data_IF_640980165486
#
_entry.id   IF_640980165486
#
_cell.length_a   1.000
_cell.length_b   1.000
_cell.length_c   1.000
_cell.angle_alpha   90.00
_cell.angle_beta   90.00
_cell.angle_gamma   90.00
#
_symmetry.space_group_name_H-M   'P 1'
#
loop_
_entity.id
_entity.type
_entity.pdbx_description
1 polymer ?
#
# COMPACT_ATOMS: atom_id res chain seq x y z
N UNK A 1 7.22 24.77 2.68
CA UNK A 1 7.81 24.90 1.39
C UNK A 1 6.23 24.70 0.70
N UNK A 2 6.08 25.86 -0.64
CA UNK A 2 4.63 25.74 -1.30
C UNK A 2 4.32 24.39 -1.98
N UNK A 3 3.64 23.58 -1.53
CA UNK A 3 3.20 22.73 -2.45
C UNK A 3 2.60 22.52 -3.70
N UNK A 4 3.59 22.09 -5.02
CA UNK A 4 2.93 21.90 -5.81
C UNK A 4 1.07 22.05 -6.48
N UNK A 5 0.71 22.72 -6.88
CA UNK A 5 -0.23 21.76 -7.34
C UNK A 5 -0.48 20.76 -7.96
N UNK A 6 -1.39 19.94 -7.76
CA UNK A 6 -1.52 19.11 -8.86
C UNK A 6 -1.71 19.00 -10.26
N UNK A 7 -1.42 18.42 -11.08
CA UNK A 7 -1.85 18.35 -12.88
C UNK A 7 -3.24 18.23 -13.00
N UNK A 8 -3.90 18.41 -13.97
CA UNK A 8 -5.05 17.76 -13.80
C UNK A 8 -5.41 16.10 -13.82
N UNK A 9 -6.71 15.80 -13.96
CA UNK A 9 -6.55 14.18 -13.60
C UNK A 9 -7.02 13.90 -15.27
N UNK A 10 -6.29 12.96 -15.62
CA UNK A 10 -6.00 12.45 -16.53
C UNK A 10 -7.53 11.89 -16.74
N UNK A 11 -8.22 11.77 -17.96
CA UNK A 11 -9.51 10.68 -18.30
C UNK A 11 -8.73 9.70 -18.66
N UNK A 12 -9.63 8.54 -18.08
CA UNK A 12 -9.38 7.33 -18.42
C UNK A 12 -10.54 6.54 -18.48
N UNK A 13 -10.22 5.85 -19.86
CA UNK A 13 -11.38 4.92 -19.85
C UNK A 13 -11.66 3.73 -18.73
N UNK A 14 -13.00 3.75 -17.95
CA UNK A 14 -13.79 2.67 -17.01
C UNK A 14 -13.08 3.33 -15.62
N UNK A 15 -12.53 4.66 -15.12
CA UNK A 15 -12.42 5.20 -14.11
C UNK A 15 -12.75 6.48 -13.97
N UNK A 16 -13.59 6.86 -12.87
CA UNK A 16 -14.31 8.10 -12.78
C UNK A 16 -13.57 8.90 -11.51
N UNK A 17 -13.37 9.78 -11.95
CA UNK A 17 -12.29 10.66 -11.05
C UNK A 17 -13.18 11.78 -10.00
N UNK A 18 -12.36 11.27 -8.44
CA UNK A 18 -13.07 11.43 -7.44
C UNK A 18 -12.55 12.82 -6.97
N UNK A 19 -11.30 12.77 -6.46
CA UNK A 19 -10.58 14.03 -5.90
C UNK A 19 -8.90 13.42 -5.81
N UNK A 20 -7.71 14.64 -5.31
CA UNK A 20 -6.28 14.08 -5.25
C UNK A 20 -6.19 13.75 -4.12
N UNK A 21 -5.29 12.91 -3.78
CA UNK A 21 -5.22 12.18 -2.84
C UNK A 21 -3.46 12.68 -2.55
N UNK A 22 -2.27 13.56 -3.07
CA UNK A 22 -1.28 13.96 -2.62
C UNK A 22 -0.70 14.29 -4.52
N UNK A 23 -0.04 15.15 -4.18
CA UNK A 23 1.08 15.81 -5.19
C UNK A 23 2.66 15.67 -4.54
N UNK A 24 3.65 15.01 -5.34
CA UNK A 24 4.90 14.99 -5.36
C UNK A 24 5.86 15.42 -6.63
N UNK A 25 7.53 15.62 -5.89
CA UNK A 25 8.31 16.00 -7.38
C UNK A 25 7.85 14.61 -8.38
N UNK A 26 7.95 13.70 -8.46
CA UNK A 26 7.65 12.95 -9.42
C UNK A 26 6.30 12.27 -10.40
N UNK A 27 5.57 12.16 -9.11
CA UNK A 27 4.17 12.26 -9.58
C UNK A 27 3.11 12.79 -8.76
N UNK A 28 1.67 12.93 -9.29
CA UNK A 28 0.61 13.11 -8.60
C UNK A 28 -0.10 11.47 -8.57
N UNK A 29 -0.97 11.68 -7.46
CA UNK A 29 -2.06 10.63 -7.04
C UNK A 29 -3.51 11.17 -6.76
N UNK A 30 -4.25 10.47 -7.58
CA UNK A 30 -5.85 10.74 -7.24
C UNK A 30 -6.71 9.58 -7.03
N UNK A 31 -7.55 10.19 -6.60
CA UNK A 31 -9.00 8.75 -6.14
C UNK A 31 -9.35 8.86 -7.35
N UNK A 32 -9.49 7.32 -7.84
CA UNK A 32 -10.51 7.38 -8.44
C UNK A 32 -11.50 6.05 -8.29
N UNK A 33 -12.82 6.01 -9.09
CA UNK A 33 -13.48 5.00 -8.94
C UNK A 33 -13.74 4.07 -10.39
N UNK A 34 -13.64 2.80 -9.99
CA UNK A 34 -13.56 1.66 -11.20
C UNK A 34 -14.93 1.61 -11.55
N UNK A 35 -15.26 1.82 -12.73
CA UNK A 35 -16.66 1.11 -13.42
C UNK A 35 -16.74 0.05 -13.05
N UNK A 36 -16.26 -0.80 -12.95
CA UNK A 36 -16.15 -2.38 -13.36
C UNK A 36 -15.45 -3.23 -13.41
N UNK A 37 -14.93 -4.18 -11.82
CA UNK A 37 -16.10 -4.43 -10.54
C UNK A 37 -15.78 -2.62 -10.44
N UNK A 38 -16.85 -2.09 -9.52
CA UNK A 38 -16.63 -1.09 -8.76
C UNK A 38 -16.07 -1.13 -7.44
N UNK A 39 -14.72 0.20 -7.63
CA UNK A 39 -14.43 -0.05 -6.29
C UNK A 39 -13.71 1.76 -6.67
N UNK A 40 -12.79 2.00 -5.37
CA UNK A 40 -12.36 2.98 -5.40
C UNK A 40 -10.49 2.67 -5.85
N UNK A 41 -9.93 3.01 -6.08
CA UNK A 41 -8.90 3.06 -6.86
C UNK A 41 -7.57 4.28 -6.67
N UNK A 42 -6.65 3.92 -6.15
CA UNK A 42 -5.51 4.83 -6.31
C UNK A 42 -5.16 5.08 -7.61
N UNK A 43 -4.85 6.05 -8.60
CA UNK A 43 -3.90 6.05 -9.61
C UNK A 43 -2.78 7.42 -9.57
N UNK A 44 -1.38 6.78 -9.58
CA UNK A 44 -0.52 7.41 -9.74
C UNK A 44 -0.40 7.94 -11.29
N UNK A 45 0.17 9.40 -11.37
CA UNK A 45 0.56 9.56 -12.76
C UNK A 45 1.54 10.49 -12.68
N UNK A 46 2.47 10.32 -13.77
CA UNK A 46 3.62 10.67 -13.93
C UNK A 46 3.66 12.18 -14.58
N UNK A 47 4.54 12.82 -14.58
CA UNK A 47 4.31 14.16 -14.56
C UNK A 47 4.89 14.03 -16.41
N UNK A 48 5.83 13.31 -16.99
CA UNK A 48 6.00 13.30 -18.04
C UNK A 48 5.89 13.01 -19.53
N UNK A 49 5.45 13.37 -20.33
CA UNK A 49 4.99 12.87 -21.60
C UNK A 49 6.28 11.90 -21.90
N UNK A 50 5.94 10.58 -22.20
CA UNK A 50 6.69 9.56 -22.20
C UNK A 50 6.22 8.90 -24.27
N UNK A 51 6.62 10.44 -24.77
CA UNK A 51 6.84 9.67 -26.03
C UNK A 51 7.70 9.23 -26.28
N UNK A 52 9.13 9.30 -26.09
CA UNK A 52 10.17 8.52 -26.42
C UNK A 52 9.91 6.99 -26.33
N UNK A 53 10.03 6.39 -27.21
CA UNK A 53 9.89 5.08 -26.85
C UNK A 53 10.56 3.80 -26.25
N UNK A 54 12.00 4.71 -25.41
CA UNK A 54 13.56 4.19 -24.99
C UNK A 54 12.33 4.48 -23.17
N UNK A 55 12.22 5.85 -22.69
CA UNK A 55 11.61 5.89 -21.66
C UNK A 55 10.03 4.93 -21.35
N UNK A 56 9.45 4.84 -22.66
CA UNK A 56 7.97 3.54 -22.98
C UNK A 56 8.47 2.54 -22.60
N UNK A 57 9.22 1.83 -22.81
CA UNK A 57 9.88 0.42 -22.69
C UNK A 57 10.49 0.43 -20.90
N UNK A 58 11.25 1.41 -20.52
CA UNK A 58 11.52 1.19 -18.96
C UNK A 58 10.43 0.93 -18.35
N UNK A 59 9.48 2.14 -18.65
CA UNK A 59 8.16 2.02 -18.01
C UNK A 59 7.61 0.55 -18.02
N UNK A 60 7.44 0.33 -18.90
CA UNK A 60 6.68 -0.93 -19.02
C UNK A 60 7.69 -2.26 -18.42
N UNK A 61 8.17 -1.91 -18.23
CA UNK A 61 9.34 -3.13 -18.02
C UNK A 61 9.49 -2.97 -16.32
N UNK A 62 9.54 -1.69 -15.84
CA UNK A 62 9.25 -1.80 -14.65
C UNK A 62 7.80 -2.01 -14.06
N UNK A 63 6.50 -1.45 -14.87
CA UNK A 63 5.43 -1.98 -14.22
C UNK A 63 5.32 -3.25 -14.10
N UNK A 64 5.67 -3.92 -15.40
CA UNK A 64 5.86 -5.69 -15.20
C UNK A 64 6.28 -5.98 -14.08
N UNK A 65 7.42 -5.80 -13.47
CA UNK A 65 8.18 -6.01 -12.11
C UNK A 65 7.16 -5.86 -10.87
N UNK A 66 6.30 -4.66 -10.65
CA UNK A 66 5.82 -4.47 -9.95
C UNK A 66 4.22 -5.10 -9.94
N UNK A 67 4.17 -5.17 -11.33
CA UNK A 67 2.85 -6.43 -11.01
C UNK A 67 3.20 -7.70 -10.24
N UNK A 68 4.15 -8.37 -10.71
CA UNK A 68 4.71 -9.80 -9.81
C UNK A 68 5.13 -9.50 -8.32
N UNK A 69 5.62 -8.55 -7.90
CA UNK A 69 5.50 -8.33 -6.60
C UNK A 69 4.11 -7.83 -6.00
N UNK A 70 3.19 -7.46 -6.76
CA UNK A 70 2.19 -6.67 -5.95
C UNK A 70 1.52 -8.38 -5.31
N UNK A 71 1.86 -9.43 -5.81
CA UNK A 71 1.03 -10.44 -5.14
C UNK A 71 1.68 -10.78 -3.68
N UNK A 72 2.53 -10.35 -3.57
CA UNK A 72 2.95 -9.61 -1.72
C UNK A 72 2.07 -9.15 -1.18
N UNK A 73 1.80 -9.83 0.33
CA UNK A 73 0.94 -9.34 0.99
C UNK A 73 0.87 -8.11 1.37
N UNK A 74 2.33 -7.53 1.96
CA UNK A 74 3.02 -6.52 2.28
C UNK A 74 3.46 -5.50 0.65
N UNK A 75 2.98 -5.36 0.01
CA UNK A 75 3.18 -4.82 -1.32
C UNK A 75 2.04 -4.12 -1.75
N UNK A 76 1.61 -2.95 -1.87
CA UNK A 76 0.53 -2.76 -2.84
C UNK A 76 0.13 -3.12 -3.87
N UNK A 77 -1.50 -3.64 -3.83
CA UNK A 77 -1.79 -4.25 -5.23
C UNK A 77 -1.64 -3.05 -6.38
N UNK A 78 -0.86 -3.88 -7.21
CA UNK A 78 -0.96 -2.93 -8.93
C UNK A 78 -2.29 -3.89 -9.53
N UNK A 79 -3.22 -3.33 -9.77
CA UNK A 79 -4.37 -3.55 -10.67
C UNK A 79 -4.23 -3.36 -12.19
N UNK A 80 -3.78 -2.19 -12.84
CA UNK A 80 -3.31 -1.89 -14.10
C UNK A 80 -2.04 -0.51 -14.38
N UNK A 81 -1.69 -0.79 -15.36
CA UNK A 81 -0.78 0.54 -15.85
C UNK A 81 -0.86 0.33 -17.55
N UNK A 82 -0.69 2.18 -17.36
CA UNK A 82 -1.08 2.34 -19.27
C UNK A 82 -0.59 3.89 -19.58
N UNK A 83 -0.82 4.64 -20.51
CA UNK A 83 -0.44 5.85 -20.96
C UNK A 83 -1.46 6.61 -21.35
N UNK A 84 -2.02 7.14 -21.14
CA UNK A 84 -3.15 8.31 -20.89
C UNK A 84 -3.17 9.26 -22.30
N UNK A 85 -4.27 9.67 -23.07
CA UNK A 85 -4.40 9.96 -24.02
C UNK A 85 -3.70 11.13 -24.15
N UNK A 86 -3.15 12.17 -23.13
CA UNK A 86 -2.35 13.15 -23.01
C UNK A 86 -0.46 13.01 -22.98
N UNK A 87 -0.39 11.36 -23.31
CA UNK A 87 0.71 10.88 -22.95
C UNK A 87 1.44 10.87 -21.90
N UNK A 88 0.67 10.90 -20.75
CA UNK A 88 1.46 10.99 -19.78
C UNK A 88 1.27 8.86 -19.07
N UNK A 89 2.00 8.42 -18.10
CA UNK A 89 2.18 6.81 -17.75
C UNK A 89 1.53 7.36 -16.53
N UNK A 90 0.90 6.37 -16.40
CA UNK A 90 -0.15 6.27 -15.19
C UNK A 90 -0.18 4.66 -14.10
N UNK A 91 -0.21 4.48 -13.21
CA UNK A 91 -0.35 3.45 -12.54
C UNK A 91 -1.69 3.02 -11.41
N UNK A 92 -2.78 2.23 -12.10
CA UNK A 92 -3.67 1.75 -11.10
C UNK A 92 -3.50 0.80 -9.74
N UNK A 93 -3.85 1.61 -8.55
CA UNK A 93 -3.77 0.47 -7.79
C UNK A 93 -4.23 0.90 -6.47
N UNK A 94 -4.17 -0.21 -5.48
CA UNK A 94 -5.19 -0.20 -4.42
C UNK A 94 -5.84 0.92 -3.75
N UNK A 95 -6.31 1.39 -3.12
CA UNK A 95 -6.49 2.67 -2.27
C UNK A 95 -6.42 2.43 -0.83
N UNK A 96 -5.23 3.04 -0.21
CA UNK A 96 -5.22 2.91 1.11
C UNK A 96 -5.44 4.22 1.51
N UNK A 97 -6.12 3.95 2.59
CA UNK A 97 -6.82 5.67 3.23
C UNK A 97 -5.78 6.26 4.07
N UNK A 98 -4.43 5.45 4.31
CA UNK A 98 -3.54 5.93 5.28
C UNK A 98 -2.79 5.95 5.24
N UNK A 99 -1.30 6.19 6.14
CA UNK A 99 -0.02 6.40 5.90
C UNK A 99 0.78 6.43 7.21
N UNK A 100 1.85 5.66 7.23
CA UNK A 100 2.67 5.88 8.69
C UNK A 100 3.07 7.61 8.83
N UNK A 101 2.91 8.44 7.40
CA UNK A 101 3.49 9.55 7.70
C UNK A 101 3.13 10.03 9.15
N UNK A 102 2.31 10.47 8.76
CA UNK A 102 1.04 11.13 9.60
C UNK A 102 1.20 10.25 11.67
N UNK A 103 0.68 9.35 11.40
CA UNK A 103 1.02 8.24 12.72
C UNK A 103 1.90 8.62 13.34
N UNK A 104 3.52 8.23 13.12
CA UNK A 104 4.42 8.39 13.89
C UNK A 104 4.56 9.38 14.16
N UNK A 105 4.40 10.85 13.84
CA UNK A 105 4.26 12.31 14.19
C UNK A 105 3.68 12.32 15.34
N UNK A 106 2.39 11.81 15.58
CA UNK A 106 1.09 12.08 16.19
C UNK A 106 0.83 11.12 17.32
N UNK A 107 1.49 9.85 17.34
CA UNK A 107 0.89 8.84 17.60
C UNK A 107 2.85 8.03 18.22
N UNK A 108 2.62 7.34 19.62
CA UNK A 108 3.22 7.10 20.57
C UNK A 108 2.91 5.33 19.95
N UNK A 109 3.73 4.82 18.56
CA UNK A 109 3.17 3.18 17.91
C UNK A 109 3.89 2.42 19.28
N UNK A 110 3.06 1.53 19.45
CA UNK A 110 3.56 0.73 20.62
C UNK A 110 4.75 0.18 19.77
N UNK A 111 5.16 -0.72 20.75
CA UNK A 111 6.51 -1.60 20.33
C UNK A 111 6.43 -2.70 19.38
N UNK A 112 5.23 -3.70 19.89
CA UNK A 112 4.97 -5.31 18.86
C UNK A 112 4.61 -4.35 17.57
N UNK A 113 4.05 -3.37 17.54
CA UNK A 113 3.48 -3.25 16.49
C UNK A 113 4.16 -2.31 15.10
N UNK A 114 5.29 -1.68 15.95
CA UNK A 114 6.33 -1.43 14.72
C UNK A 114 7.18 -2.45 14.43
N UNK A 115 7.53 -3.84 15.53
CA UNK A 115 8.20 -4.89 15.13
C UNK A 115 7.85 -5.39 13.83
N UNK A 116 6.22 -5.72 13.75
CA UNK A 116 5.35 -6.67 13.25
C UNK A 116 5.51 -5.38 11.31
N UNK A 117 5.38 -4.19 11.32
CA UNK A 117 5.51 -3.33 10.90
C UNK A 117 7.23 -3.81 9.96
N UNK A 118 8.05 -3.22 11.03
CA UNK A 118 9.71 -3.70 10.44
C UNK A 118 9.66 -5.13 9.70
N UNK A 119 9.61 -6.39 10.31
CA UNK A 119 9.30 -7.49 9.87
C UNK A 119 8.50 -7.41 8.34
N UNK A 120 6.96 -7.42 8.31
CA UNK A 120 6.23 -7.32 7.01
C UNK A 120 7.27 -6.36 5.86
N UNK A 121 7.86 -5.27 6.77
CA UNK A 121 8.51 -4.17 5.02
C UNK A 121 9.34 -4.88 4.80
N UNK A 122 10.41 -5.53 5.69
CA UNK A 122 11.85 -6.45 5.35
C UNK A 122 11.09 -7.31 4.38
N UNK A 123 10.09 -8.12 4.43
CA UNK A 123 9.67 -9.69 3.86
C UNK A 123 9.53 -8.78 2.28
N UNK A 124 8.41 -7.56 2.67
CA UNK A 124 8.46 -6.67 1.50
C UNK A 124 9.87 -6.31 0.23
N UNK A 125 10.74 -6.05 1.00
CA UNK A 125 11.97 -5.96 1.02
C UNK A 125 12.96 -7.20 -0.10
N UNK A 126 12.83 -7.76 0.78
CA UNK A 126 13.84 -9.18 0.03
C UNK A 126 12.74 -9.75 -0.65
N UNK A 127 11.74 -10.16 -1.08
CA UNK A 127 11.04 -10.14 -1.94
C UNK A 127 11.86 -9.49 -3.59
N UNK A 128 11.26 -7.99 -3.37
CA UNK A 128 11.95 -7.13 -4.53
C UNK A 128 13.49 -7.40 -5.11
N UNK A 129 14.02 -7.12 -3.74
CA UNK A 129 15.72 -7.77 -3.67
C UNK A 129 15.76 -8.98 -4.27
N UNK A 130 14.71 -9.90 -5.25
CA UNK A 130 15.41 -11.45 -5.22
C UNK A 130 14.74 -11.01 -6.76
N UNK A 131 13.65 -10.36 -6.91
CA UNK A 131 13.23 -9.62 -8.46
C UNK A 131 14.30 -8.77 -9.24
N UNK A 132 15.37 -8.53 -8.56
CA UNK A 132 16.47 -7.82 -8.87
C UNK A 132 16.10 -6.28 -8.68
N UNK A 133 15.03 -5.98 -8.08
CA UNK A 133 14.34 -4.73 -7.30
C UNK A 133 14.92 -4.17 -6.30
N UNK A 134 15.80 -2.52 -6.37
CA UNK A 134 15.68 -1.69 -5.28
C UNK A 134 14.67 -0.78 -5.05
N UNK A 135 14.03 -0.75 -3.82
CA UNK A 135 13.05 0.45 -3.88
C UNK A 135 13.43 2.16 -4.13
N UNK A 136 14.13 2.20 -3.49
CA UNK A 136 15.48 3.41 -2.93
C UNK A 136 15.04 4.57 -2.57
N UNK A 137 13.71 4.39 -1.73
CA UNK A 137 12.81 5.76 -0.81
C UNK A 137 11.97 5.18 0.17
N UNK A 138 12.74 3.86 0.87
CA UNK A 138 12.22 3.44 2.18
C UNK A 138 12.28 4.36 3.01
N UNK A 139 10.49 4.76 3.69
CA UNK A 139 10.55 5.98 4.65
C UNK A 139 8.82 5.57 4.90
N UNK A 140 8.92 6.26 6.30
CA UNK A 140 7.00 6.32 6.85
C UNK A 140 5.95 6.35 5.76
N UNK A 141 6.27 7.59 5.08
CA UNK A 141 5.13 8.12 3.88
C UNK A 141 4.99 7.25 2.83
N UNK A 142 5.88 6.14 2.77
CA UNK A 142 5.60 5.39 1.63
C UNK A 142 5.03 3.79 2.17
N UNK A 143 5.26 3.87 3.42
CA UNK A 143 4.35 2.87 4.25
C UNK A 143 2.88 3.12 4.18
N UNK A 144 1.60 2.73 3.62
CA UNK A 144 0.28 2.79 3.52
C UNK A 144 -0.25 1.90 4.57
N UNK A 145 -1.85 2.38 5.01
CA UNK A 145 -2.44 1.48 5.74
C UNK A 145 -3.62 1.11 4.69
N UNK A 146 -3.78 -0.28 3.97
CA UNK A 146 -4.81 -0.88 3.73
C UNK A 146 -6.39 -0.62 4.41
N UNK A 147 -7.16 -0.68 3.88
CA UNK A 147 -8.55 -0.58 4.69
C UNK A 147 -8.48 -1.14 5.19
N UNK A 148 -8.74 -2.78 6.11
CA UNK A 148 -7.73 -3.63 6.77
C UNK A 148 -7.44 -3.50 8.37
N UNK A 149 -6.58 -2.29 7.82
CA UNK A 149 -5.18 -2.26 9.03
C UNK A 149 -4.26 -2.76 8.23
N UNK A 150 -3.70 -3.11 7.14
CA UNK A 150 -2.74 -3.43 6.92
C UNK A 150 -1.28 -2.71 6.77
N UNK A 151 -0.20 -3.05 7.09
CA UNK A 151 0.90 -1.80 6.27
C UNK A 151 1.56 -2.21 4.67
N UNK A 152 1.31 -1.73 4.15
CA UNK A 152 1.63 -2.35 2.39
C UNK A 152 3.38 -1.37 1.96
N UNK A 153 3.86 -1.53 1.99
CA UNK A 153 5.03 -1.04 1.02
C UNK A 153 4.21 -0.89 -0.36
N UNK A 154 4.87 0.71 -1.02
CA UNK A 154 4.36 1.78 -2.16
C UNK A 154 5.71 2.73 -2.20
N UNK A 155 5.30 3.15 -4.03
CA UNK A 155 6.05 3.98 -4.41
C UNK A 155 7.96 3.24 -4.69
N UNK A 156 7.83 1.87 -5.10
CA UNK A 156 8.77 1.69 -5.66
C UNK A 156 9.21 2.55 -6.94
N UNK A 157 10.53 2.65 -6.70
CA UNK A 157 11.38 3.91 -7.76
C UNK A 157 10.79 3.84 -8.95
N UNK A 158 10.25 3.78 -9.48
CA UNK A 158 9.23 3.68 -10.89
C UNK A 158 9.80 4.95 -11.29
N UNK A 159 9.45 6.50 -10.12
CA UNK A 159 9.96 7.67 -10.79
C UNK A 159 11.66 7.85 -11.08
N UNK A 160 11.97 7.71 -10.63
CA UNK A 160 13.87 7.81 -10.57
C UNK A 160 14.00 7.62 -11.90
N UNK A 161 13.61 6.26 -12.42
CA UNK A 161 14.40 5.78 -13.69
C UNK A 161 14.35 6.87 -14.38
N UNK A 162 12.92 7.20 -14.39
CA UNK A 162 12.24 8.15 -16.00
C UNK A 162 12.75 9.82 -15.36
N UNK A 163 12.51 10.02 -14.41
CA UNK A 163 13.20 11.34 -14.00
C UNK A 163 14.28 12.06 -13.79
N UNK A 164 15.38 11.33 -14.95
CA UNK A 164 16.52 12.04 -14.49
C UNK A 164 17.21 13.37 -14.43
N UNK A 165 15.89 14.19 -14.70
CA UNK A 165 16.20 15.80 -14.76
C UNK A 165 15.75 16.47 -13.31
N UNK A 166 15.24 15.66 -12.41
CA UNK A 166 14.93 16.92 -11.07
C UNK A 166 15.13 16.04 -9.82
N UNK A 167 16.45 15.29 -9.82
CA UNK A 167 17.11 14.40 -9.12
C UNK A 167 17.62 15.16 -7.89
N UNK A 168 17.73 16.30 -7.82
CA UNK A 168 17.95 17.39 -6.60
C UNK A 168 16.72 17.49 -5.74
N UNK A 169 15.76 17.99 -6.07
CA UNK A 169 14.53 18.07 -5.14
C UNK A 169 14.03 16.67 -4.10
N UNK A 170 13.87 15.53 -5.05
CA UNK A 170 13.34 14.38 -4.76
C UNK A 170 14.76 13.81 -3.42
N UNK A 171 16.27 14.02 -3.56
CA UNK A 171 16.67 13.57 -3.06
C UNK A 171 16.69 14.40 -1.68
N UNK A 172 15.99 15.18 -1.62
CA UNK A 172 16.44 15.95 -0.30
C UNK A 172 14.98 15.80 1.04
N UNK A 173 14.28 14.98 -0.25
CA UNK A 173 13.03 15.04 0.69
C UNK A 173 13.00 13.51 1.38
N UNK A 174 14.06 12.71 0.81
CA UNK A 174 14.18 11.44 1.69
C UNK A 174 15.23 11.35 2.41
N UNK A 175 15.90 12.26 2.50
CA UNK A 175 17.68 12.89 2.80
C UNK A 175 17.18 11.85 4.43
N UNK A 176 16.39 12.04 5.28
CA UNK A 176 16.50 11.80 7.01
C UNK A 176 16.44 10.35 6.93
N UNK A 177 16.08 9.77 6.05
CA UNK A 177 16.09 8.20 5.69
C UNK A 177 17.05 7.53 5.10
N UNK A 178 17.54 8.27 4.23
CA UNK A 178 18.73 7.66 3.23
C UNK A 178 20.24 7.32 3.94
N UNK A 179 20.56 6.37 3.16
CA UNK A 179 22.08 6.21 3.67
C UNK A 179 22.98 6.84 3.31
N UNK A 180 24.33 6.82 4.13
CA UNK A 180 25.73 7.96 4.22
C UNK A 180 25.89 7.53 2.67
N UNK A 181 26.31 6.43 2.08
CA UNK A 181 26.61 6.15 0.78
C UNK A 181 25.74 6.76 -0.52
N UNK A 182 24.39 7.00 -0.12
CA UNK A 182 23.30 7.20 -1.40
C UNK A 182 23.25 8.88 -1.29
N UNK A 183 23.36 9.47 0.53
CA UNK A 183 23.36 10.89 0.37
C UNK A 183 24.84 11.82 -0.16
N UNK A 184 25.94 10.52 -0.51
CA UNK A 184 27.22 10.72 -1.11
C UNK A 184 26.95 10.54 -2.24
N UNK A 185 26.28 10.55 -2.91
CA UNK A 185 26.19 9.97 -4.62
C UNK A 185 26.58 9.10 -4.70
N UNK A 186 27.17 8.05 -3.96
CA UNK A 186 28.20 6.94 -4.53
C UNK A 186 27.72 5.77 -5.39
N UNK A 187 26.17 6.25 -4.96
CA UNK A 187 25.30 4.84 -4.96
C UNK A 187 23.88 5.56 -5.63
N UNK A 188 23.40 4.77 -6.53
CA UNK A 188 21.52 5.16 -6.48
C UNK A 188 20.80 4.44 -5.51
N UNK A 189 20.81 3.49 -5.03
CA UNK A 189 21.03 2.28 -3.99
C UNK A 189 21.41 0.73 -4.02
N UNK A 190 21.22 0.14 -2.65
CA UNK A 190 21.64 -0.92 -2.91
C UNK A 190 21.22 -1.68 -1.86
N UNK A 191 21.04 -2.92 -1.79
CA UNK A 191 19.95 -3.99 -0.56
C UNK A 191 20.67 -2.99 1.23
N UNK A 192 22.29 -2.75 0.66
CA UNK A 192 22.41 -2.75 2.07
C UNK A 192 22.70 -0.99 2.52
N UNK A 193 22.14 -0.11 1.33
CA UNK A 193 21.38 1.01 1.54
C UNK A 193 19.81 0.73 1.91
N UNK A 194 19.03 0.19 1.59
CA UNK A 194 17.73 -0.46 1.96
C UNK A 194 17.49 -0.77 3.51
N UNK A 195 18.21 -1.10 4.13
CA UNK A 195 18.31 -1.99 5.33
C UNK A 195 18.25 -0.92 6.26
N UNK A 196 19.54 0.19 5.60
CA UNK A 196 19.85 1.17 6.40
C UNK A 196 18.58 2.34 6.36
N UNK A 197 17.50 2.51 5.50
CA UNK A 197 16.77 3.24 5.26
C UNK A 197 15.23 2.37 6.16
N UNK A 198 15.21 1.03 5.90
CA UNK A 198 14.18 0.29 6.94
C UNK A 198 14.59 0.84 8.12
N UNK A 199 15.57 0.92 8.79
CA UNK A 199 16.26 0.75 10.21
C UNK A 199 16.14 2.05 10.82
N UNK A 200 16.26 3.46 9.98
CA UNK A 200 15.99 4.79 10.01
C UNK A 200 14.70 4.95 10.12
N UNK A 201 13.81 3.83 9.51
CA UNK A 201 12.22 4.10 8.85
C UNK A 201 11.36 3.54 10.61
N UNK A 202 12.22 1.77 10.82
CA UNK A 202 11.51 1.78 12.43
C UNK A 202 12.03 2.47 12.68
N UNK A 203 13.56 3.07 13.52
CA UNK A 203 13.74 4.29 14.37
C UNK A 203 12.74 5.36 14.39
N UNK A 204 12.07 5.39 13.24
CA UNK A 204 11.48 6.98 12.80
C UNK A 204 9.76 6.56 13.77
N UNK A 205 9.38 5.34 13.46
CA UNK A 205 8.17 5.01 13.97
C UNK A 205 8.15 4.59 15.48
N UNK A 206 9.18 4.38 16.29
CA UNK A 206 9.10 4.56 17.68
C UNK A 206 9.85 5.91 18.36
N UNK A 207 10.64 6.31 18.05
CA UNK A 207 10.90 7.82 17.85
C UNK A 207 10.19 9.16 17.58
N UNK A 208 8.92 9.02 16.74
CA UNK A 208 8.27 10.21 16.37
C UNK A 208 8.76 11.04 15.39
N UNK A 209 10.49 10.84 15.13
CA UNK A 209 11.13 12.17 14.27
C UNK A 209 12.33 10.55 13.45
N UNK A 210 12.50 11.21 12.79
CA UNK A 210 13.81 10.48 11.60
C UNK A 210 15.18 10.35 12.84
N UNK A 211 15.85 9.29 13.00
CA UNK A 211 17.07 9.58 13.52
C UNK A 211 18.00 10.93 13.94
N UNK A 212 18.22 11.52 12.65
CA UNK A 212 19.43 11.95 12.73
C UNK A 212 18.43 13.60 12.75
N UNK A 213 17.39 13.58 13.09
CA UNK A 213 16.34 14.84 12.88
C UNK A 213 16.77 15.66 14.34
N UNK A 214 17.10 16.81 14.70
CA UNK A 214 16.84 17.22 15.79
C UNK A 214 15.56 18.41 16.26
N UNK A 215 14.99 18.10 17.35
CA UNK A 215 14.09 18.11 17.50
C UNK A 215 14.21 20.05 17.81
N UNK A 216 15.34 20.59 18.12
CA UNK A 216 15.32 22.25 18.20
C UNK A 216 15.12 23.04 16.95
N UNK A 217 14.02 23.92 16.57
CA UNK A 217 13.97 24.73 15.21
C UNK A 217 15.43 25.11 14.59
N UNK A 218 15.74 24.93 13.51
CA UNK A 218 16.74 25.74 12.65
C UNK A 218 18.10 24.46 12.54
N UNK A 219 18.12 23.26 13.50
CA UNK A 219 18.89 22.65 13.83
C UNK A 219 18.80 21.17 12.14
N UNK A 220 17.84 21.61 11.47
CA UNK A 220 17.47 20.03 10.29
C UNK A 220 17.86 21.00 8.97
N UNK A 221 19.21 21.48 8.46
CA UNK A 221 19.14 22.25 7.55
C UNK A 221 19.46 20.84 6.45
N UNK A 222 19.18 21.09 4.98
CA UNK A 222 19.86 19.88 4.47
C UNK A 222 21.21 19.81 4.58
N UNK A 223 22.31 20.57 4.59
CA UNK A 223 23.87 20.01 5.11
C UNK A 223 23.63 19.61 6.43
N UNK A 224 23.46 20.43 7.36
CA UNK A 224 23.38 19.46 9.14
C UNK A 224 23.07 18.12 8.70
N UNK A 225 21.76 17.81 8.34
CA UNK A 225 21.31 16.30 8.11
C UNK A 225 22.02 15.13 7.33
N UNK A 226 22.53 15.95 5.86
CA UNK A 226 23.77 15.26 5.95
C UNK A 226 25.18 14.93 6.39
N UNK A 227 25.93 16.11 7.10
CA UNK A 227 26.90 16.03 7.99
C UNK A 227 26.26 14.70 9.26
N UNK A 228 24.99 14.87 10.23
CA UNK A 228 24.49 13.57 10.88
C UNK A 228 24.67 12.31 10.66
N UNK A 229 24.21 12.59 9.24
CA UNK A 229 24.04 10.69 8.40
C UNK A 229 25.35 10.29 7.96
N UNK A 230 26.34 11.09 7.39
CA UNK A 230 27.92 10.87 6.75
C UNK A 230 28.51 10.46 8.21
N UNK A 231 28.37 10.55 9.20
CA UNK A 231 28.79 10.13 11.00
C UNK A 231 28.28 9.09 11.10
N UNK A 232 26.96 8.37 10.83
CA UNK A 232 25.80 7.45 11.37
C UNK A 232 25.70 7.92 12.73
N UNK A 233 25.49 9.77 12.95
CA UNK A 233 25.34 9.76 14.42
C UNK A 233 23.99 10.30 15.13
N UNK A 234 23.51 9.78 15.22
CA UNK A 234 21.99 9.49 16.13
C UNK A 234 21.84 9.56 17.38
N UNK A 235 20.83 10.11 18.16
CA UNK A 235 20.28 9.54 19.66
C UNK A 235 20.10 8.54 19.43
N UNK A 236 19.93 7.48 20.66
CA UNK A 236 19.20 6.29 21.19
C UNK A 236 17.84 6.75 21.19
N UNK A 237 16.85 6.05 20.71
CA UNK A 237 15.60 5.85 21.45
C UNK A 237 15.10 6.27 22.72
N UNK A 238 15.19 6.93 23.29
CA UNK A 238 14.67 7.34 25.02
C UNK A 238 13.10 6.89 25.14
N UNK A 239 13.06 5.53 24.98
CA UNK A 239 11.48 5.35 25.68
C UNK A 239 11.72 3.81 26.69
N UNK A 240 11.09 4.03 27.89
CA UNK A 240 11.55 2.67 28.31
C UNK A 240 11.05 1.31 28.18
N UNK A 241 10.16 1.91 27.30
CA UNK A 241 9.55 0.15 26.72
C UNK A 241 10.42 -0.64 25.60
N UNK A 242 11.46 0.08 24.86
CA UNK A 242 12.27 -0.08 23.84
C UNK A 242 13.58 -0.22 24.57
N UNK A 243 13.04 -2.05 24.39
CA UNK A 243 14.46 -2.69 24.79
C UNK A 243 16.26 -2.63 24.06
N UNK A 244 17.02 -2.88 24.71
CA UNK A 244 18.54 -2.87 24.91
C UNK A 244 18.76 -3.78 23.00
N UNK A 245 17.66 -4.40 23.48
CA UNK A 245 18.41 -5.60 22.02
C UNK A 245 17.76 -5.41 20.84
N UNK A 246 16.88 -4.29 20.73
CA UNK A 246 16.36 -3.07 19.60
C UNK A 246 16.82 -2.51 19.43
N UNK A 247 17.61 -1.50 20.22
CA UNK A 247 18.60 -0.52 19.84
C UNK A 247 19.99 -1.08 19.03
N UNK A 248 20.36 -2.13 19.76
CA UNK A 248 21.38 -2.85 18.85
C UNK A 248 21.32 -3.25 17.53
N UNK A 249 20.06 -3.57 17.36
CA UNK A 249 19.17 -4.12 15.76
C UNK A 249 19.45 -3.14 15.19
N UNK A 250 19.23 -1.98 15.66
CA UNK A 250 19.20 -0.86 14.70
C UNK A 250 20.06 -0.19 14.63
N UNK A 251 21.05 0.17 15.22
CA UNK A 251 22.52 0.24 15.81
C UNK A 251 23.02 -0.83 14.32
N UNK A 252 23.20 -1.75 14.23
CA UNK A 252 23.57 -2.56 13.52
C UNK A 252 23.18 -2.06 12.05
N UNK A 253 22.02 -1.89 11.58
CA UNK A 253 21.29 -1.88 10.60
C UNK A 253 21.88 -0.65 10.15
N UNK A 254 21.70 0.79 10.95
CA UNK A 254 22.57 1.93 10.99
C UNK A 254 23.71 2.40 10.97
N UNK A 255 24.81 1.18 10.29
CA UNK A 255 25.95 1.25 10.68
C UNK A 255 26.51 1.88 9.36
N UNK A 256 27.52 2.87 9.69
CA UNK A 256 28.02 4.06 8.49
C UNK A 256 28.91 2.75 7.46
N UNK A 257 29.33 2.21 7.93
CA UNK A 257 30.05 1.19 6.87
C UNK A 257 28.72 -0.25 6.23
N UNK A 258 28.33 -0.04 5.00
CA UNK A 258 27.30 -1.10 4.19
C UNK A 258 27.63 -2.53 4.75
N UNK A 259 29.24 -3.04 4.41
CA UNK A 259 29.61 -4.16 5.18
C UNK A 259 29.57 -4.59 6.86
N UNK A 260 28.90 -3.04 7.53
CA UNK A 260 28.77 -4.45 9.17
C UNK A 260 26.97 -4.51 9.23
N UNK A 261 26.41 -3.92 7.98
CA UNK A 261 24.81 -3.99 8.09
C UNK A 261 24.40 -5.61 8.54
N UNK A 262 23.31 -5.91 8.19
CA UNK A 262 22.48 -6.99 7.94
C UNK A 262 22.38 -7.16 6.24
N UNK A 263 23.18 -8.09 6.05
CA UNK A 263 23.63 -8.88 4.37
C UNK A 263 22.51 -9.22 3.63
N UNK A 264 21.11 -8.66 4.16
CA UNK A 264 19.73 -8.95 3.62
C UNK A 264 18.84 -8.08 4.20
N UNK A 265 17.79 -7.71 3.51
CA UNK A 265 16.46 -7.58 4.55
C UNK A 265 15.55 -8.80 4.72
N UNK A 266 15.73 -10.04 4.85
CA UNK A 266 15.53 -10.75 5.32
C UNK A 266 16.33 -11.57 6.94
N UNK A 267 17.49 -11.22 7.00
CA UNK A 267 18.32 -10.89 7.78
C UNK A 267 17.83 -10.06 9.30
N UNK A 268 17.97 -8.60 8.32
CA UNK A 268 17.27 -7.82 9.19
C UNK A 268 15.97 -8.10 9.89
N UNK A 269 14.67 -8.76 9.24
CA UNK A 269 14.05 -8.99 9.94
C UNK A 269 13.81 -10.47 10.95
N UNK A 270 14.66 -11.47 10.83
CA UNK A 270 15.37 -12.60 11.38
C UNK A 270 15.35 -11.36 12.96
N UNK A 271 16.44 -10.54 12.89
CA UNK A 271 16.90 -9.99 14.00
C UNK A 271 15.71 -9.15 14.32
N UNK A 272 14.34 -8.41 14.61
CA UNK A 272 13.69 -8.06 14.58
C UNK A 272 12.75 -8.61 15.27
N UNK A 273 12.62 -10.32 14.45
CA UNK A 273 12.08 -11.61 15.01
C UNK A 273 12.16 -11.81 16.24
N UNK A 274 13.78 -12.04 16.29
CA UNK A 274 13.94 -12.22 17.90
C UNK A 274 13.95 -11.34 18.90
N UNK A 275 13.72 -10.41 18.13
CA UNK A 275 13.79 -9.28 19.55
C UNK A 275 12.09 -9.45 20.13
N UNK A 276 11.62 -9.98 19.21
CA UNK A 276 9.87 -10.13 19.13
C UNK A 276 9.86 -11.17 20.43
N UNK A 277 10.98 -12.27 19.83
CA UNK A 277 10.60 -13.84 21.01
C UNK A 277 11.15 -13.06 22.05
N UNK A 278 12.12 -12.14 22.12
CA UNK A 278 12.63 -11.96 23.77
C UNK A 278 11.36 -11.30 24.18
N UNK A 279 10.81 -10.44 23.79
CA UNK A 279 9.80 -9.80 24.46
C UNK A 279 8.22 -10.75 24.94
N UNK A 280 8.36 -11.79 24.48
CA UNK A 280 7.23 -13.02 24.46
C UNK A 280 6.26 -12.84 23.48
N UNK A 281 6.46 -12.17 22.92
CA UNK A 281 6.09 -11.34 21.23
C UNK A 281 5.65 -12.58 20.24
N UNK A 282 4.91 -13.28 19.70
CA UNK A 282 4.45 -14.32 18.93
C UNK A 282 5.35 -13.13 17.45
N UNK A 283 6.55 -14.49 16.73
CA UNK A 283 6.80 -13.72 15.97
C UNK A 283 6.44 -13.34 14.70
N UNK A 284 6.15 -12.36 14.14
CA UNK A 284 5.48 -12.28 13.23
C UNK A 284 6.09 -12.94 11.81
N UNK A 285 5.58 -13.58 11.11
CA UNK A 285 5.57 -14.34 10.08
C UNK A 285 6.12 -13.88 8.97
N UNK A 286 7.17 -14.58 8.87
CA UNK A 286 8.08 -14.26 6.82
C UNK A 286 7.42 -14.81 5.60
N UNK A 287 6.65 -13.35 5.19
CA UNK A 287 6.02 -13.26 4.11
C UNK A 287 6.98 -13.17 2.88
N UNK A 288 7.42 -14.77 2.60
CA UNK A 288 8.73 -14.74 1.45
C UNK A 288 7.83 -16.21 0.53
N UNK A 289 7.77 -15.93 -0.98
CA UNK A 289 7.61 -17.40 -1.80
C UNK A 289 7.96 -18.50 -1.29
N UNK A 290 7.09 -19.17 -0.95
CA UNK A 290 7.62 -20.75 -0.93
C UNK A 290 8.23 -21.74 -2.39
N UNK A 291 9.36 -21.68 -2.72
CA UNK A 291 9.56 -22.54 -3.84
C UNK A 291 9.23 -23.61 -4.03
N UNK A 292 8.54 -24.62 -3.01
CA UNK A 292 7.99 -26.20 -2.52
C UNK A 292 6.21 -25.46 -3.78
N UNK A 293 5.97 -24.31 -4.02
CA UNK A 293 5.17 -24.44 -4.58
C UNK A 293 4.79 -24.50 -6.39
N UNK A 294 6.31 -23.53 -6.57
CA UNK A 294 6.43 -23.48 -8.29
C UNK A 294 6.25 -24.69 -8.95
N UNK A 295 6.50 -25.56 -8.61
CA UNK A 295 6.94 -26.65 -9.29
C UNK A 295 5.39 -27.56 -9.66
N UNK A 296 4.36 -27.03 -8.91
CA UNK A 296 3.12 -27.90 -8.99
C UNK A 296 2.00 -27.81 -10.30
N UNK A 297 2.64 -26.37 -10.74
CA UNK A 297 1.69 -26.18 -12.26
C UNK A 297 2.75 -26.29 -13.32
N UNK A 298 2.89 -27.55 -13.68
CA UNK A 298 2.90 -28.14 -15.15
C UNK A 298 1.53 -27.71 -15.96
N UNK A 299 1.80 -27.12 -16.82
CA UNK A 299 1.04 -26.38 -18.10
C UNK A 299 -0.29 -27.69 -18.10
N UNK A 300 -1.05 -27.23 -18.25
CA UNK A 300 -2.26 -28.11 -18.15
C UNK A 300 -3.13 -28.49 -19.57
N UNK A 301 -2.32 -29.00 -20.21
CA UNK A 301 -2.69 -29.86 -21.31
C UNK A 301 -3.77 -29.34 -21.87
N UNK A 302 -4.38 -28.87 -22.05
CA UNK A 302 -5.62 -29.05 -22.64
C UNK A 302 -6.12 -29.72 -24.04
N UNK A 303 -5.38 -30.02 -24.68
CA UNK A 303 -5.34 -31.15 -26.02
C UNK A 303 -5.36 -32.50 -25.53
N UNK A 304 -4.65 -32.86 -24.46
CA UNK A 304 -4.67 -34.01 -23.21
C UNK A 304 -6.15 -34.58 -23.40
N UNK A 305 -6.66 -35.73 -23.96
CA UNK A 305 -8.27 -35.58 -24.01
C UNK A 305 -8.17 -36.86 -22.46
N UNK A 306 -6.91 -37.38 -21.53
CA UNK A 306 -7.16 -37.77 -20.52
C UNK A 306 -7.60 -36.77 -19.58
N UNK A 307 -6.64 -35.82 -19.45
CA UNK A 307 -7.23 -34.77 -18.93
C UNK A 307 -8.41 -34.51 -18.39
N UNK A 308 -9.14 -34.48 -19.50
CA UNK A 308 -10.55 -34.05 -19.59
C UNK A 308 -11.97 -35.84 -18.97
N UNK A 309 -11.19 -36.02 -17.79
CA UNK A 309 -11.73 -36.39 -16.40
C UNK A 309 -12.84 -36.05 -16.53
N UNK A 310 -14.42 -36.74 -16.73
CA UNK A 310 -15.67 -36.23 -16.09
C UNK A 310 -15.77 -36.00 -14.70
N UNK A 311 -16.04 -34.55 -14.47
CA UNK A 311 -16.08 -34.93 -13.53
C UNK A 311 -18.10 -35.08 -12.77
N UNK A 312 -17.11 -36.93 -12.25
CA UNK A 312 -18.59 -37.39 -12.19
C UNK A 312 -18.58 -36.62 -10.58
N UNK A 313 -19.70 -35.69 -10.54
CA UNK A 313 -20.45 -35.40 -8.84
C UNK A 313 -20.79 -36.78 -8.76
N UNK A 314 -20.79 -37.19 -7.72
CA UNK A 314 -21.48 -38.70 -6.75
C UNK A 314 -21.94 -37.99 -5.76
N UNK A 315 -23.12 -37.40 -6.01
CA UNK A 315 -24.00 -37.05 -4.84
C UNK A 315 -24.72 -38.65 -4.71
N UNK A 316 -24.43 -39.33 -3.86
CA UNK A 316 -25.45 -40.15 -3.06
C UNK A 316 -26.58 -40.00 -2.75
N UNK A 317 -27.51 -40.36 -3.97
CA UNK A 317 -29.28 -40.37 -3.59
C UNK A 317 -29.53 -41.82 -2.65
N UNK A 318 -29.00 -41.47 -1.81
CA UNK A 318 -29.61 -43.06 -0.63
C UNK A 318 -31.53 -42.49 -0.47
N UNK A 319 -32.31 -42.87 -1.38
CA UNK A 319 -33.67 -42.88 -1.35
C UNK A 319 -34.20 -43.55 -2.42
N UNK A 320 -35.20 -44.30 -2.30
CA UNK A 320 -36.16 -45.06 -3.07
C UNK A 320 -36.68 -44.55 -4.35
N UNK A 321 -36.42 -45.60 -5.30
CA UNK A 321 -36.75 -45.57 -6.74
C UNK A 321 -38.25 -45.73 -6.58
N UNK A 322 -39.17 -44.62 -6.68
CA UNK A 322 -40.80 -44.77 -6.90
C UNK A 322 -40.28 -44.55 -8.95
N UNK A 323 -40.79 -46.26 -9.55
CA UNK A 323 -41.19 -46.15 -10.77
C UNK A 323 -42.08 -44.78 -11.34
N UNK A 324 -41.46 -44.32 -12.54
CA UNK A 324 -42.54 -43.56 -12.85
C UNK A 324 -43.27 -44.45 -14.49
N UNK A 325 -44.50 -43.80 -14.68
CA UNK A 325 -44.81 -44.98 -16.02
C UNK A 325 -44.55 -43.95 -17.27
N UNK A 326 -44.01 -44.91 -18.47
CA UNK A 326 -43.64 -43.90 -19.32
C UNK A 326 -45.13 -42.90 -19.94
N UNK A 327 -44.37 -41.75 -20.37
CA UNK A 327 -45.50 -40.81 -21.40
C UNK A 327 -44.65 -40.25 -22.29
N UNK A 328 -45.15 -40.73 -23.61
CA UNK A 328 -44.80 -40.32 -24.64
C UNK A 328 -44.16 -39.27 -25.12
N UNK A 329 -43.36 -39.08 -26.38
CA UNK A 329 -42.90 -37.53 -27.28
C UNK A 329 -43.70 -36.52 -27.53
N UNK A 330 -44.02 -35.39 -26.87
CA UNK A 330 -44.21 -34.33 -27.17
C UNK A 330 -43.44 -32.94 -27.74
N UNK A 331 -44.05 -32.83 -28.79
CA UNK A 331 -43.09 -31.71 -29.64
C UNK A 331 -42.83 -30.24 -28.85
N UNK A 332 -41.88 -29.54 -28.94
CA UNK A 332 -41.52 -28.39 -28.12
C UNK A 332 -42.04 -27.12 -29.41
N UNK A 333 -43.45 -26.95 -28.84
CA UNK A 333 -43.64 -25.99 -29.74
C UNK A 333 -43.47 -24.57 -28.73
N UNK A 334 -42.90 -23.65 -29.00
CA UNK A 334 -42.81 -22.68 -28.27
C UNK A 334 -44.00 -21.48 -27.91
N UNK A 335 -44.65 -21.40 -27.08
CA UNK A 335 -45.52 -20.57 -26.68
C UNK A 335 -45.11 -19.24 -25.85
N UNK A 336 -44.83 -18.30 -26.57
CA UNK A 336 -44.10 -16.81 -26.27
C UNK A 336 -46.21 -16.20 -25.40
N UNK A 337 -46.01 -15.28 -24.18
CA UNK A 337 -47.14 -14.64 -23.55
C UNK A 337 -47.00 -16.04 -22.30
N UNK A 338 -46.04 -15.67 -21.04
CA UNK A 338 -46.61 -15.42 -20.09
C UNK A 338 -46.52 -14.16 -18.93
N UNK A 339 -47.53 -13.26 -18.61
CA UNK A 339 -47.83 -12.41 -17.56
C UNK A 339 -47.18 -12.59 -16.45
N UNK A 340 -45.90 -12.59 -15.63
CA UNK A 340 -45.74 -12.07 -14.64
C UNK A 340 -46.82 -11.14 -13.83
N UNK A 341 -47.57 -11.91 -13.01
CA UNK A 341 -48.32 -10.66 -12.32
C UNK A 341 -47.69 -11.08 -10.83
N UNK A 342 -47.02 -9.67 -10.36
CA UNK A 342 -46.20 -9.15 -9.77
C UNK A 342 -46.96 -9.21 -7.99
N UNK A 343 -46.97 -10.20 -7.15
CA UNK A 343 -47.54 -10.46 -6.10
C UNK A 343 -47.21 -9.14 -5.03
N UNK A 344 -48.06 -8.08 -4.23
CA UNK A 344 -47.28 -6.83 -4.17
C UNK A 344 -46.60 -7.45 -2.04
N UNK A 345 -45.27 -6.90 -2.20
CA UNK A 345 -44.81 -7.05 -1.22
C UNK A 345 -45.32 -6.00 0.16
N UNK A 346 -45.23 -6.85 1.10
CA UNK A 346 -46.14 -5.47 1.99
C UNK A 346 -44.67 -4.45 2.70
N UNK A 347 -45.29 -3.39 2.46
CA UNK A 347 -44.48 -2.10 3.10
C UNK A 347 -44.27 -2.48 4.28
N UNK A 348 -43.05 -2.17 5.44
CA UNK A 348 -42.38 -2.40 7.01
C UNK A 348 -43.62 -0.77 7.19
N UNK A 349 -44.65 -0.90 8.46
CA UNK A 349 -45.13 0.49 8.79
C UNK A 349 -43.79 0.96 9.40
N UNK A 350 -43.73 3.00 9.12
CA UNK A 350 -42.50 3.50 9.89
C UNK A 350 -43.22 3.74 11.33
N UNK A 351 -42.13 3.44 12.09
CA UNK A 351 -42.69 3.67 13.82
C UNK A 351 -42.22 5.11 13.79
N UNK A 352 -43.29 5.94 14.77
CA UNK A 352 -43.36 7.17 14.83
C UNK A 352 -42.17 8.59 15.08
N UNK A 353 -40.95 7.18 15.78
CA UNK A 353 -39.89 7.85 16.33
C UNK A 353 -39.24 9.06 16.02
N UNK A 354 -39.24 8.77 14.17
CA UNK A 354 -38.25 9.79 13.26
C UNK A 354 -39.17 11.17 13.53
N UNK A 355 -40.51 11.71 13.75
CA UNK A 355 -40.97 13.03 13.63
C UNK A 355 -40.10 13.62 14.92
N UNK A 356 -40.38 12.85 15.71
CA UNK A 356 -40.19 13.57 17.41
C UNK A 356 -38.28 14.13 17.53
N UNK A 357 -37.37 13.44 16.27
CA UNK A 357 -35.89 14.34 16.34
C UNK A 357 -35.69 15.63 15.52
N UNK A 358 -36.89 15.74 14.38
CA UNK A 358 -36.93 17.20 13.65
C UNK A 358 -37.31 18.11 14.12
N UNK A 359 -38.31 17.82 15.43
CA UNK A 359 -39.40 18.70 15.57
C UNK A 359 -38.23 19.79 16.71
N UNK A 360 -36.97 18.71 17.55
CA UNK A 360 -36.02 18.73 18.34
C UNK A 360 -34.35 20.04 18.07
N UNK A 361 -34.34 19.61 16.81
CA UNK A 361 -33.24 20.36 16.30
C UNK A 361 -33.59 22.23 15.70
N UNK A 362 -35.11 21.99 15.04
CA UNK A 362 -35.70 22.89 14.98
C UNK A 362 -36.23 24.21 15.94
N UNK A 363 -36.23 23.24 17.20
CA UNK A 363 -36.12 24.18 18.72
C UNK A 363 -35.17 24.96 19.11
N UNK A 364 -33.96 24.24 19.31
CA UNK A 364 -32.51 24.47 19.18
C UNK A 364 -31.81 25.62 18.53
N UNK A 365 -32.29 25.53 16.94
CA UNK A 365 -32.09 26.77 16.37
C UNK A 365 -32.57 27.71 16.68
N UNK A 366 -33.82 27.84 16.57
CA UNK A 366 -34.28 28.87 16.98
C UNK A 366 -34.08 29.58 18.18
N UNK A 367 -33.57 29.12 19.25
CA UNK A 367 -33.22 29.89 20.38
C UNK A 367 -32.06 30.43 20.42
N UNK A 368 -31.36 29.48 19.97
CA UNK A 368 -29.57 30.32 19.58
C UNK A 368 -29.88 31.37 18.45
N UNK A 369 -31.16 31.81 17.28
CA UNK A 369 -30.86 32.38 16.48
C UNK A 369 -32.00 33.95 17.17
N UNK A 370 -32.54 33.75 18.26
CA UNK A 370 -32.99 34.90 19.36
C UNK A 370 -31.97 35.31 19.62
N UNK A 371 -30.85 34.62 20.95
CA UNK A 371 -30.12 35.01 21.77
C UNK A 371 -28.92 35.52 20.96
N UNK A 372 -28.77 35.54 19.66
CA UNK A 372 -27.82 36.41 18.22
C UNK A 372 -28.59 37.72 18.55
N UNK A 373 -29.55 37.74 18.27
CA UNK A 373 -30.41 38.99 17.93
C UNK A 373 -30.64 40.29 19.17
N UNK A 374 -30.75 39.20 20.04
CA UNK A 374 -30.94 40.15 21.73
C UNK A 374 -29.69 40.79 22.13
N UNK A 375 -28.47 40.03 21.74
CA UNK A 375 -26.43 40.84 21.89
C UNK A 375 -26.43 40.24 23.26
N UNK A 376 -26.95 38.77 23.92
CA UNK A 376 -26.61 37.83 25.00
C UNK A 376 -25.77 37.63 25.18
N UNK A 377 -25.10 37.31 23.76
CA UNK A 377 -23.76 36.13 23.26
C UNK A 377 -22.95 37.08 22.43
#
# INVERSE_FOLDING_TARGET
MATRLPSAPPILPGLTYIRPLGSGGFADVFLYEQDMPRRDVAVKVLPSDVRDPELRRMFNAEADVLAHLSAHPSIVTVYQAGISADGRPYIVMEFCPGSLAQRYRLERLPVPEVLEIGVKMASALESAHRAGLVHRDVKPSNILVTTFGAPVLADFGISSSLARATADEVLAMSIPWSAPEVVAEQTAGTVASEVWSLGATVYSLLAGHSPFERRERGQNTKEQLRRRIARASYTPIARADVPAALQDVLARSMSREPARRYASAREFAEALRSVQADLGISPTALEMPAPEWAPASAPVDFADSTMRGAARSHVDHDGRRKTRPEAGVASLARDEDTDISASPVPRPRALPWVIAGVAAVAGIAAVVGALFVTGVL
#
